data_IF_277540049565
#
_entry.id   IF_277540049565
#
_cell.length_a   1.000
_cell.length_b   1.000
_cell.length_c   1.000
_cell.angle_alpha   90.00
_cell.angle_beta   90.00
_cell.angle_gamma   90.00
#
_symmetry.space_group_name_H-M   'P 1'
#
loop_
_entity.id
_entity.type
_entity.pdbx_description
1 polymer ?
#
# COMPACT_ATOMS: atom_id res chain seq x y z
N UNK A 1 -4.92 2.60 23.39
CA UNK A 1 -3.94 3.56 23.22
C UNK A 1 -2.49 2.66 22.63
N UNK A 2 -2.36 2.43 21.39
CA UNK A 2 -1.23 1.77 20.40
C UNK A 2 -0.63 3.04 19.64
N UNK A 3 0.27 3.58 19.96
CA UNK A 3 1.01 4.65 19.19
C UNK A 3 1.71 3.35 17.97
N UNK A 4 1.05 3.88 16.81
CA UNK A 4 1.31 3.34 15.68
C UNK A 4 2.81 4.40 15.27
N UNK A 5 3.75 3.75 15.08
CA UNK A 5 5.08 4.32 14.75
C UNK A 5 5.15 4.26 13.36
N UNK A 6 5.17 5.46 12.56
CA UNK A 6 4.43 5.14 11.30
C UNK A 6 6.23 5.89 10.86
N UNK A 7 7.20 5.14 11.39
CA UNK A 7 8.79 5.60 10.71
C UNK A 7 9.45 4.31 11.14
N UNK A 8 9.19 3.39 10.46
CA UNK A 8 10.25 2.37 10.32
C UNK A 8 10.09 1.62 8.79
N UNK A 9 10.49 2.12 7.77
CA UNK A 9 11.07 1.82 6.33
C UNK A 9 12.10 2.98 5.58
N UNK A 10 12.85 3.07 6.13
CA UNK A 10 13.96 4.02 5.77
C UNK A 10 15.06 2.80 5.61
N UNK A 11 15.36 2.40 3.84
CA UNK A 11 16.17 1.39 3.90
C UNK A 11 17.17 2.55 3.48
N UNK A 12 17.90 2.87 4.70
CA UNK A 12 19.34 3.09 4.88
C UNK A 12 20.21 2.44 3.62
N UNK A 13 20.86 2.80 2.21
CA UNK A 13 21.27 1.89 2.02
C UNK A 13 22.91 2.40 2.33
N UNK A 14 23.53 2.20 3.64
CA UNK A 14 24.60 2.63 4.02
C UNK A 14 25.67 2.21 2.88
N UNK A 15 26.57 2.07 1.39
CA UNK A 15 27.77 2.31 1.30
C UNK A 15 28.67 2.68 2.24
N UNK A 16 29.17 1.61 2.93
CA UNK A 16 30.34 1.50 3.71
C UNK A 16 31.78 1.53 3.06
N UNK A 17 31.89 2.61 2.07
CA UNK A 17 33.67 3.12 1.78
C UNK A 17 34.35 2.55 2.90
N UNK A 18 34.97 1.52 3.04
CA UNK A 18 36.27 0.86 3.61
C UNK A 18 37.33 1.44 3.21
N UNK A 19 37.56 2.87 3.54
CA UNK A 19 39.16 3.56 2.78
C UNK A 19 39.96 2.94 4.23
N UNK A 20 40.64 1.82 3.24
CA UNK A 20 41.90 0.90 4.06
C UNK A 20 42.98 1.98 4.11
N UNK A 21 43.23 2.51 5.51
CA UNK A 21 44.56 3.30 5.02
C UNK A 21 45.58 2.42 5.84
N UNK A 22 47.18 1.95 5.59
CA UNK A 22 47.77 1.18 6.16
C UNK A 22 48.62 1.92 5.36
N UNK A 23 49.25 2.68 6.78
CA UNK A 23 50.32 3.17 7.35
C UNK A 23 51.74 2.88 6.87
N UNK A 24 52.40 3.32 6.40
CA UNK A 24 53.52 2.34 5.93
C UNK A 24 55.05 2.78 7.13
N UNK A 25 55.64 1.61 8.01
CA UNK A 25 56.85 1.73 8.49
C UNK A 25 57.80 1.72 7.72
N UNK A 26 58.68 2.26 7.88
CA UNK A 26 60.61 2.17 6.99
C UNK A 26 60.97 1.18 7.02
N UNK A 27 62.32 1.49 6.72
CA UNK A 27 63.38 1.03 6.33
C UNK A 27 64.01 -0.11 5.94
N UNK A 28 64.99 -0.53 5.05
CA UNK A 28 66.42 -0.66 5.05
C UNK A 28 66.06 -1.37 3.57
N UNK A 29 67.06 -0.87 2.43
CA UNK A 29 68.48 -0.92 1.83
C UNK A 29 68.69 -2.57 1.22
N UNK A 30 68.87 -2.91 -0.45
CA UNK A 30 68.85 -4.18 -0.77
C UNK A 30 68.83 -3.56 -2.18
N UNK A 31 70.09 -3.31 -3.00
CA UNK A 31 70.11 -3.61 -4.77
C UNK A 31 69.71 -5.17 -5.07
N UNK A 32 68.82 -4.76 -6.22
CA UNK A 32 69.21 -5.94 -7.29
C UNK A 32 68.45 -5.41 -8.71
N UNK A 33 68.94 -4.99 -9.95
CA UNK A 33 68.14 -4.70 -10.86
C UNK A 33 68.03 -5.80 -11.97
N UNK A 34 66.35 -5.98 -11.89
CA UNK A 34 65.95 -6.55 -13.44
C UNK A 34 65.01 -5.58 -13.74
N UNK A 35 64.79 -5.39 -15.01
CA UNK A 35 63.80 -4.38 -15.60
C UNK A 35 62.83 -4.97 -15.69
N UNK A 36 61.88 -4.29 -14.82
CA UNK A 36 60.02 -4.64 -15.63
C UNK A 36 59.91 -3.02 -15.74
N UNK A 37 59.34 -2.92 -17.20
CA UNK A 37 58.62 -1.90 -18.01
C UNK A 37 57.53 -0.82 -17.11
N UNK A 38 57.27 -0.15 -16.73
CA UNK A 38 56.66 0.20 -15.52
C UNK A 38 55.30 0.63 -16.35
N UNK A 39 54.67 -0.74 -15.71
CA UNK A 39 53.09 -0.61 -15.63
C UNK A 39 52.63 0.33 -15.95
N UNK A 40 51.84 1.06 -16.92
CA UNK A 40 51.19 2.68 -16.53
C UNK A 40 50.18 2.37 -16.05
N UNK A 41 50.33 2.83 -14.68
CA UNK A 41 48.97 2.91 -13.84
C UNK A 41 47.72 4.00 -14.10
N UNK A 42 46.81 3.61 -15.08
CA UNK A 42 45.75 4.57 -15.24
C UNK A 42 45.43 5.37 -13.91
N UNK A 43 46.08 6.22 -13.86
CA UNK A 43 44.93 7.24 -12.84
C UNK A 43 44.38 8.24 -13.26
N UNK A 44 42.90 6.87 -13.46
CA UNK A 44 41.82 7.81 -13.51
C UNK A 44 41.26 9.10 -12.91
N UNK A 45 41.90 10.12 -13.69
CA UNK A 45 41.45 11.27 -12.98
C UNK A 45 40.47 11.42 -12.24
N UNK A 46 39.98 12.07 -10.74
CA UNK A 46 39.21 12.56 -10.05
C UNK A 46 37.91 12.46 -10.75
N UNK A 47 37.74 13.41 -11.97
CA UNK A 47 36.79 14.06 -12.70
C UNK A 47 36.29 13.51 -13.35
N UNK A 48 36.45 11.85 -13.69
CA UNK A 48 36.38 10.48 -14.48
C UNK A 48 35.61 9.49 -13.44
N UNK A 49 35.60 9.90 -11.89
CA UNK A 49 35.07 8.86 -11.21
C UNK A 49 33.62 9.57 -11.21
N UNK A 50 33.21 10.70 -11.24
CA UNK A 50 31.66 11.45 -11.54
C UNK A 50 30.80 10.82 -11.70
N UNK A 51 29.60 10.89 -11.69
CA UNK A 51 28.52 10.36 -12.72
C UNK A 51 27.99 11.16 -13.74
N UNK A 52 28.16 10.52 -15.06
CA UNK A 52 27.51 11.13 -16.19
C UNK A 52 26.41 11.87 -16.24
N UNK A 53 26.11 12.53 -16.84
CA UNK A 53 24.72 13.67 -16.89
C UNK A 53 23.43 12.37 -16.86
N UNK A 54 23.59 11.31 -17.77
CA UNK A 54 22.66 10.30 -17.50
C UNK A 54 22.49 9.52 -16.69
N UNK A 55 23.49 9.32 -15.84
CA UNK A 55 23.15 8.13 -14.57
C UNK A 55 22.52 9.46 -13.44
N UNK A 56 23.31 10.61 -13.64
CA UNK A 56 22.11 11.37 -12.71
C UNK A 56 20.64 11.75 -13.31
N UNK A 57 20.41 11.86 -14.33
CA UNK A 57 19.08 12.32 -14.95
C UNK A 57 18.76 10.83 -14.88
N UNK A 58 19.02 9.84 -15.04
CA UNK A 58 18.35 8.34 -14.51
C UNK A 58 18.01 8.34 -12.86
N UNK A 59 18.72 8.46 -11.77
CA UNK A 59 18.84 8.51 -10.65
C UNK A 59 17.55 9.87 -10.07
N UNK A 60 17.35 11.06 -10.87
CA UNK A 60 16.57 12.11 -10.41
C UNK A 60 15.07 11.25 -11.13
N UNK A 61 15.44 10.90 -11.96
CA UNK A 61 13.97 10.45 -12.59
C UNK A 61 13.62 9.02 -11.41
N UNK A 62 14.15 8.16 -11.06
CA UNK A 62 13.91 6.77 -10.14
C UNK A 62 13.35 7.50 -8.96
N UNK A 63 14.10 8.55 -8.39
CA UNK A 63 13.76 9.13 -6.99
C UNK A 63 12.26 9.78 -7.34
N UNK A 64 11.60 10.65 -8.58
CA UNK A 64 10.56 11.26 -8.67
C UNK A 64 9.67 9.96 -8.78
N UNK A 65 9.92 8.70 -9.29
CA UNK A 65 9.20 7.53 -9.46
C UNK A 65 8.30 7.01 -7.89
N UNK A 66 9.63 7.22 -7.10
CA UNK A 66 9.28 6.80 -5.64
C UNK A 66 8.44 8.10 -4.94
N UNK A 67 9.04 9.19 -5.24
CA UNK A 67 7.68 9.92 -4.51
C UNK A 67 6.21 9.87 -4.94
N UNK A 68 6.32 9.85 -6.68
CA UNK A 68 4.89 9.57 -7.41
C UNK A 68 4.32 8.10 -6.50
N UNK A 69 5.07 7.08 -6.19
CA UNK A 69 4.58 5.78 -5.58
C UNK A 69 3.98 6.39 -3.97
N UNK A 70 4.80 7.31 -3.39
CA UNK A 70 4.32 7.72 -1.85
C UNK A 70 3.20 8.41 -2.29
N UNK A 71 3.42 9.34 -3.08
CA UNK A 71 1.70 10.30 -3.22
C UNK A 71 0.78 9.27 -3.88
N UNK A 72 0.80 8.69 -4.22
CA UNK A 72 -0.53 7.75 -4.77
C UNK A 72 -0.78 6.77 -3.81
N UNK A 73 0.51 6.27 -2.64
CA UNK A 73 -0.17 4.97 -1.88
C UNK A 73 -0.13 5.73 -0.22
N UNK A 74 -0.24 6.81 -0.28
CA UNK A 74 -0.75 7.72 0.66
C UNK A 74 -2.25 8.46 0.41
N UNK A 75 -3.01 8.05 -0.95
CA UNK A 75 -4.07 9.18 -1.60
C UNK A 75 -3.61 10.82 -1.53
N UNK A 76 -2.44 11.04 -1.45
CA UNK A 76 -2.39 12.56 -1.33
C UNK A 76 -2.83 13.74 -2.28
N UNK A 77 -3.35 13.29 -3.28
CA UNK A 77 -4.10 13.68 -4.61
C UNK A 77 -3.29 14.50 -5.66
N UNK A 78 -3.74 15.63 -5.79
CA UNK A 78 -2.89 16.71 -6.45
C UNK A 78 -1.90 17.47 -5.84
N UNK A 79 -0.94 17.32 -5.66
CA UNK A 79 0.09 18.55 -4.80
C UNK A 79 0.70 19.42 -5.59
N UNK A 80 1.13 20.63 -5.20
CA UNK A 80 1.84 21.52 -6.41
C UNK A 80 3.46 21.03 -6.31
N UNK A 81 3.56 20.32 -7.38
CA UNK A 81 5.00 20.12 -7.76
C UNK A 81 6.29 21.25 -7.81
N UNK A 82 5.32 22.66 -7.99
CA UNK A 82 6.56 23.56 -8.32
C UNK A 82 7.01 23.62 -6.71
N UNK A 83 6.19 23.72 -5.84
CA UNK A 83 6.12 24.37 -4.16
C UNK A 83 6.89 22.28 -3.59
N UNK A 84 6.46 21.41 -4.04
CA UNK A 84 7.84 19.99 -3.99
C UNK A 84 9.05 20.65 -4.29
N UNK A 85 9.51 21.41 -5.33
CA UNK A 85 10.85 21.36 -5.71
C UNK A 85 11.46 22.22 -5.57
N UNK A 86 10.24 23.23 -4.71
CA UNK A 86 11.38 24.22 -3.93
C UNK A 86 11.70 23.74 -2.75
N UNK A 87 10.85 22.76 -1.98
CA UNK A 87 11.19 22.64 -0.70
C UNK A 87 12.06 21.73 -0.79
N UNK A 88 12.69 20.88 -1.82
CA UNK A 88 13.86 19.97 -1.95
C UNK A 88 14.84 20.92 -2.56
N UNK A 89 14.73 22.16 -3.08
CA UNK A 89 16.21 22.89 -2.90
C UNK A 89 16.20 24.04 -1.72
N UNK A 90 15.29 24.38 -1.64
CA UNK A 90 15.54 24.88 0.36
C UNK A 90 16.30 23.59 0.84
N UNK A 91 15.93 22.62 1.07
CA UNK A 91 16.67 21.87 2.11
C UNK A 91 17.83 21.53 1.18
N UNK A 92 18.24 21.32 -0.10
CA UNK A 92 19.39 21.09 -0.17
C UNK A 92 20.59 21.44 -0.06
N UNK A 93 20.20 22.97 -0.35
CA UNK A 93 20.84 24.36 0.28
C UNK A 93 21.01 24.65 1.07
N UNK A 94 20.45 24.20 2.19
CA UNK A 94 20.12 24.79 3.76
C UNK A 94 21.84 24.69 4.11
N UNK A 95 22.20 25.61 4.94
CA UNK A 95 23.55 25.32 6.00
C UNK A 95 23.79 24.96 7.38
N UNK A 96 24.35 24.19 7.86
CA UNK A 96 24.55 23.77 9.02
C UNK A 96 24.61 22.16 9.30
N UNK A 97 24.21 22.07 10.41
CA UNK A 97 24.05 20.88 11.27
C UNK A 97 22.36 21.01 11.30
N UNK A 98 21.87 19.35 10.04
CA UNK A 98 20.44 19.18 10.92
C UNK A 98 19.61 18.92 11.94
N UNK A 99 20.99 18.36 12.90
CA UNK A 99 20.18 18.11 14.43
C UNK A 99 20.33 19.91 15.00
N UNK A 100 20.78 20.89 14.94
CA UNK A 100 20.45 22.23 15.16
C UNK A 100 19.53 22.56 15.38
N UNK A 101 18.85 23.01 16.46
CA UNK A 101 17.86 23.73 16.62
C UNK A 101 17.40 24.77 15.33
N UNK A 102 18.19 25.31 14.92
CA UNK A 102 18.54 26.22 14.27
C UNK A 102 18.43 26.42 12.56
N UNK A 103 18.57 24.88 12.37
CA UNK A 103 18.67 24.58 11.01
C UNK A 103 17.37 24.67 10.46
N UNK A 104 16.09 24.44 11.42
CA UNK A 104 14.64 24.13 10.29
C UNK A 104 14.02 25.68 10.70
N UNK A 105 15.06 27.07 10.84
CA UNK A 105 14.48 28.32 10.90
C UNK A 105 14.82 29.05 9.45
N UNK A 106 15.84 27.84 8.80
CA UNK A 106 15.86 28.56 7.20
C UNK A 106 14.53 28.20 6.63
N UNK A 107 13.66 27.22 6.69
CA UNK A 107 12.25 26.94 5.60
C UNK A 107 10.82 27.77 6.09
N UNK A 108 10.16 27.55 4.89
CA UNK A 108 9.25 28.72 4.97
C UNK A 108 8.34 28.11 6.16
N UNK A 109 8.22 26.44 6.39
CA UNK A 109 7.32 25.95 7.29
C UNK A 109 8.28 25.05 7.90
N UNK A 110 7.89 24.94 9.42
CA UNK A 110 9.11 24.38 10.42
C UNK A 110 8.82 22.70 9.83
N UNK A 111 9.63 22.19 9.32
CA UNK A 111 9.69 20.66 9.00
C UNK A 111 8.81 19.88 10.19
N UNK A 112 8.78 19.88 11.65
CA UNK A 112 8.60 19.22 12.74
C UNK A 112 7.62 19.18 12.92
N UNK A 113 6.56 20.12 12.11
CA UNK A 113 5.47 20.33 12.06
C UNK A 113 4.64 19.36 10.72
N UNK A 114 5.24 18.74 9.99
CA UNK A 114 4.99 17.75 9.37
C UNK A 114 4.16 16.72 9.10
N UNK A 115 4.10 15.74 10.59
CA UNK A 115 3.34 15.05 10.97
C UNK A 115 1.49 15.68 11.16
N UNK A 116 1.46 16.86 12.06
CA UNK A 116 0.38 17.83 11.95
C UNK A 116 -0.14 17.53 10.69
N UNK A 117 0.84 18.54 10.18
CA UNK A 117 -0.15 19.20 8.65
C UNK A 117 -0.15 17.94 7.73
N UNK A 118 0.63 16.83 7.45
CA UNK A 118 -0.06 15.50 6.72
C UNK A 118 -0.59 14.74 6.91
N UNK A 119 -1.03 15.08 8.96
CA UNK A 119 -2.39 14.20 9.29
C UNK A 119 -3.99 15.16 9.19
N UNK A 120 -3.94 16.67 9.23
CA UNK A 120 -5.20 17.10 9.09
C UNK A 120 -5.20 16.95 7.29
N UNK A 121 -4.10 17.11 6.88
CA UNK A 121 -4.29 16.94 5.17
C UNK A 121 -4.80 15.77 5.03
N UNK A 122 -4.73 14.56 5.22
CA UNK A 122 -5.02 13.40 5.05
C UNK A 122 -6.80 13.04 5.65
N UNK A 123 -7.01 14.19 6.39
CA UNK A 123 -8.08 13.51 7.56
C UNK A 123 -9.18 14.71 6.45
N UNK A 124 -8.97 15.88 5.79
CA UNK A 124 -9.37 16.38 5.28
C UNK A 124 -10.22 15.95 3.57
N UNK A 125 -8.80 14.93 3.38
CA UNK A 125 -9.49 14.74 1.79
C UNK A 125 -9.93 13.54 1.97
N UNK A 126 -9.59 12.29 3.11
CA UNK A 126 -10.79 11.62 3.27
C UNK A 126 -11.93 11.48 3.75
N UNK A 127 -12.12 12.82 4.25
CA UNK A 127 -13.85 13.34 4.80
C UNK A 127 -14.43 13.73 3.26
N UNK A 128 -13.91 14.44 2.37
CA UNK A 128 -13.71 14.11 1.10
C UNK A 128 -14.91 13.67 0.18
N UNK A 129 -13.86 12.18 0.14
CA UNK A 129 -13.21 11.26 -0.16
C UNK A 129 -14.56 10.38 0.20
N UNK A 130 -15.24 10.06 1.48
CA UNK A 130 -15.57 9.52 2.12
C UNK A 130 -17.49 10.16 1.58
N UNK A 131 -17.50 11.45 1.86
CA UNK A 131 -18.78 12.15 1.71
C UNK A 131 -19.32 11.79 -0.34
N UNK A 132 -18.18 11.88 -1.42
CA UNK A 132 -18.00 11.71 -2.53
C UNK A 132 -19.09 10.06 -2.54
N UNK A 133 -18.16 9.13 -2.23
CA UNK A 133 -18.21 8.17 -2.61
C UNK A 133 -19.77 7.37 -1.18
N UNK A 134 -20.26 8.29 -0.44
CA UNK A 134 -21.51 8.18 0.25
C UNK A 134 -22.48 8.37 -0.68
N UNK A 135 -22.44 9.41 -1.59
CA UNK A 135 -23.41 10.13 -2.59
C UNK A 135 -23.17 9.21 -3.98
N UNK A 136 -22.44 8.62 -4.50
CA UNK A 136 -22.33 7.07 -5.38
C UNK A 136 -22.35 6.38 -5.16
N UNK A 137 -22.17 5.87 -3.87
CA UNK A 137 -23.28 4.58 -3.42
C UNK A 137 -24.40 4.96 -3.77
N UNK A 138 -24.63 5.59 -3.14
CA UNK A 138 -26.45 5.42 -3.34
C UNK A 138 -26.95 4.93 -4.79
N UNK A 139 -26.63 6.31 -5.65
CA UNK A 139 -26.55 5.49 -7.19
C UNK A 139 -26.45 4.48 -7.99
N UNK A 140 -25.13 4.14 -6.77
CA UNK A 140 -24.86 2.62 -7.47
C UNK A 140 -25.85 1.53 -6.87
N UNK A 141 -26.05 1.64 -6.03
CA UNK A 141 -27.58 0.62 -5.50
C UNK A 141 -28.54 1.03 -6.24
N UNK A 142 -29.18 2.01 -6.50
CA UNK A 142 -30.17 2.27 -7.57
C UNK A 142 -29.94 1.63 -8.47
N UNK A 143 -28.92 1.45 -8.63
CA UNK A 143 -28.86 1.19 -10.27
C UNK A 143 -28.76 -0.98 -9.76
N UNK A 144 -27.82 -1.26 -8.86
CA UNK A 144 -28.01 -2.68 -8.58
C UNK A 144 -29.06 -3.18 -8.42
N UNK A 145 -29.94 -2.08 -7.63
CA UNK A 145 -31.55 -3.09 -7.29
C UNK A 145 -32.56 -3.35 -8.53
N UNK A 146 -31.83 -2.90 -10.10
CA UNK A 146 -32.82 -2.89 -11.09
C UNK A 146 -32.45 -4.30 -11.55
N UNK A 147 -31.55 -4.76 -11.50
CA UNK A 147 -30.86 -5.66 -12.22
C UNK A 147 -31.01 -7.05 -11.73
N UNK A 148 -31.95 -7.81 -12.89
CA UNK A 148 -32.58 -9.08 -12.68
C UNK A 148 -31.92 -9.93 -12.04
N UNK A 149 -32.87 -10.66 -10.70
CA UNK A 149 -32.43 -11.52 -10.08
C UNK A 149 -31.80 -11.38 -9.02
N UNK A 150 -31.51 -9.91 -9.19
CA UNK A 150 -30.94 -9.16 -7.33
C UNK A 150 -31.74 -9.01 -6.64
N UNK A 151 -31.48 -9.61 -5.27
CA UNK A 151 -32.32 -9.03 -4.05
C UNK A 151 -31.88 -8.39 -2.87
N UNK A 152 -32.49 -7.99 -1.74
CA UNK A 152 -31.68 -7.11 -0.78
C UNK A 152 -31.97 -7.52 0.34
N UNK A 153 -31.38 -7.42 1.41
CA UNK A 153 -31.64 -8.11 2.67
C UNK A 153 -31.69 -6.63 3.33
N UNK A 154 -32.41 -6.84 4.55
CA UNK A 154 -32.92 -6.02 5.57
C UNK A 154 -31.83 -4.96 5.97
N UNK A 155 -30.85 -5.46 6.44
CA UNK A 155 -29.08 -4.82 6.42
C UNK A 155 -28.52 -3.95 5.37
N UNK A 156 -29.33 -4.09 3.91
CA UNK A 156 -28.89 -3.41 2.98
C UNK A 156 -27.77 -4.13 1.50
N UNK A 157 -27.62 -5.07 2.11
CA UNK A 157 -26.46 -6.01 1.26
C UNK A 157 -27.53 -6.53 0.37
N UNK A 158 -27.15 -6.01 -1.31
CA UNK A 158 -27.46 -6.50 -2.39
C UNK A 158 -27.30 -7.59 -2.96
N UNK A 159 -27.91 -8.83 -3.17
CA UNK A 159 -26.59 -10.00 -3.73
C UNK A 159 -28.27 -10.53 -4.77
N UNK A 160 -27.20 -11.43 -5.97
CA UNK A 160 -27.49 -12.38 -6.80
C UNK A 160 -26.63 -13.41 -6.72
N UNK A 161 -27.48 -14.29 -6.74
CA UNK A 161 -27.39 -15.92 -6.31
C UNK A 161 -27.34 -16.71 -7.75
N UNK A 162 -26.06 -17.28 -7.94
CA UNK A 162 -26.19 -17.60 -9.46
C UNK A 162 -26.12 -19.37 -9.50
N UNK A 163 -25.71 -19.38 -8.43
CA UNK A 163 -25.89 -21.36 -7.35
C UNK A 163 -25.78 -21.29 -6.35
N UNK A 164 -26.76 -21.73 -5.96
CA UNK A 164 -27.59 -22.08 -4.56
C UNK A 164 -26.35 -22.80 -3.55
N UNK A 165 -25.87 -23.76 -4.33
CA UNK A 165 -24.96 -24.84 -3.56
C UNK A 165 -25.88 -26.35 -3.11
N UNK A 166 -25.49 -26.89 -2.12
CA UNK A 166 -25.97 -28.06 -1.36
C UNK A 166 -27.23 -26.94 -0.27
N UNK A 167 -28.12 -28.08 0.68
CA UNK A 167 -28.22 -27.57 1.65
C UNK A 167 -28.25 -26.82 3.02
N UNK A 168 -26.38 -27.44 3.16
CA UNK A 168 -25.84 -27.53 4.46
C UNK A 168 -25.89 -26.04 5.30
N UNK A 169 -26.28 -25.73 6.35
CA UNK A 169 -26.60 -24.50 6.77
C UNK A 169 -25.09 -24.01 7.69
N UNK A 170 -24.71 -23.24 7.54
CA UNK A 170 -23.29 -22.46 8.30
C UNK A 170 -23.64 -21.43 9.03
N UNK A 171 -23.10 -21.23 10.42
CA UNK A 171 -22.71 -20.24 11.08
C UNK A 171 -22.07 -19.34 11.03
N UNK A 172 -21.84 -18.19 11.33
CA UNK A 172 -20.86 -16.94 12.52
C UNK A 172 -19.75 -17.60 12.69
N UNK A 173 -19.62 -18.62 13.05
CA UNK A 173 -18.61 -19.24 14.05
C UNK A 173 -17.56 -20.05 12.81
N UNK A 174 -18.46 -20.88 12.27
CA UNK A 174 -17.65 -21.92 10.95
C UNK A 174 -16.85 -20.95 10.52
N UNK A 175 -15.65 -22.39 9.41
CA UNK A 175 -14.81 -21.70 8.35
C UNK A 175 -15.06 -22.24 7.21
N UNK A 176 -15.14 -20.91 6.35
CA UNK A 176 -15.21 -21.41 4.96
C UNK A 176 -13.85 -21.01 3.95
N UNK A 177 -14.03 -22.13 2.73
CA UNK A 177 -13.01 -22.33 1.85
C UNK A 177 -13.61 -21.14 0.83
N UNK A 178 -12.96 -20.73 -0.02
CA UNK A 178 -13.64 -19.39 -0.93
C UNK A 178 -12.62 -19.48 -1.81
N UNK A 179 -13.06 -19.38 -3.39
CA UNK A 179 -12.49 -18.23 -4.51
C UNK A 179 -13.26 -16.93 -4.21
N UNK A 180 -12.87 -15.72 -4.70
CA UNK A 180 -13.67 -14.72 -4.99
C UNK A 180 -12.44 -13.64 -5.86
N UNK A 181 -13.55 -12.63 -6.27
CA UNK A 181 -12.81 -11.68 -6.96
C UNK A 181 -13.31 -10.27 -6.45
N UNK A 182 -13.05 -9.40 -5.66
CA UNK A 182 -12.87 -7.92 -5.21
C UNK A 182 -12.76 -6.86 -6.47
N UNK A 183 -14.36 -6.52 -6.54
CA UNK A 183 -14.20 -5.39 -7.81
C UNK A 183 -14.96 -4.39 -7.07
N UNK A 184 -14.17 -2.87 -7.45
CA UNK A 184 -15.05 -1.42 -7.22
C UNK A 184 -15.94 -1.90 -8.19
N UNK A 185 -17.15 -0.53 -7.72
CA UNK A 185 -17.93 -0.22 -8.52
C UNK A 185 -17.89 0.06 -9.75
N UNK A 186 -16.69 0.51 -10.80
CA UNK A 186 -16.66 0.75 -11.59
C UNK A 186 -16.34 -0.45 -12.61
N UNK A 187 -15.96 -1.42 -11.66
CA UNK A 187 -15.13 -2.38 -12.41
C UNK A 187 -14.24 -3.06 -12.13
N UNK A 188 -13.21 -2.46 -11.66
CA UNK A 188 -11.80 -2.47 -11.09
C UNK A 188 -11.41 -3.32 -9.87
N UNK A 189 -10.28 -4.31 -10.38
CA UNK A 189 -10.24 -5.56 -9.78
C UNK A 189 -9.43 -5.21 -8.46
N UNK A 190 -9.20 -5.20 -7.19
CA UNK A 190 -8.55 -5.33 -6.31
C UNK A 190 -7.75 -6.66 -5.89
N UNK A 191 -8.69 -7.14 -5.55
CA UNK A 191 -8.21 -8.93 -5.57
C UNK A 191 -9.43 -9.92 -6.12
N UNK A 192 -8.41 -10.81 -6.35
CA UNK A 192 -8.93 -12.21 -6.77
C UNK A 192 -7.94 -13.34 -6.19
N UNK A 193 -8.84 -14.56 -5.89
CA UNK A 193 -8.13 -15.70 -5.80
C UNK A 193 -8.93 -16.22 -6.72
N UNK A 194 -8.29 -16.34 -8.07
CA UNK A 194 -8.69 -17.56 -8.99
C UNK A 194 -8.85 -18.68 -8.83
N UNK A 195 -10.23 -19.48 -9.59
CA UNK A 195 -10.40 -20.71 -9.45
C UNK A 195 -9.08 -22.01 -9.65
N UNK A 196 -7.97 -21.71 -9.78
CA UNK A 196 -7.00 -22.29 -10.36
C UNK A 196 -5.80 -22.40 -9.74
N UNK A 197 -6.76 -21.17 -8.10
CA UNK A 197 -5.61 -21.14 -7.26
C UNK A 197 -5.81 -22.15 -6.43
N UNK A 198 -5.46 -22.09 -4.73
CA UNK A 198 -5.63 -22.80 -3.89
C UNK A 198 -6.66 -21.28 -3.13
N UNK A 199 -8.06 -22.56 -2.39
CA UNK A 199 -9.16 -21.57 -2.09
C UNK A 199 -8.82 -20.79 -0.76
N UNK A 200 -8.97 -19.59 -0.16
CA UNK A 200 -8.55 -18.77 1.19
C UNK A 200 -9.91 -19.48 1.76
N UNK A 201 -9.07 -20.17 3.14
CA UNK A 201 -9.67 -20.46 4.65
C UNK A 201 -9.98 -18.94 5.02
N UNK A 202 -10.97 -18.78 5.86
CA UNK A 202 -12.11 -17.87 5.82
C UNK A 202 -12.78 -17.88 7.64
N UNK A 203 -12.66 -17.26 8.60
CA UNK A 203 -13.77 -17.50 9.61
C UNK A 203 -14.39 -16.64 9.42
N UNK A 204 -15.85 -17.50 9.31
CA UNK A 204 -16.90 -15.77 9.28
C UNK A 204 -17.12 -14.81 10.29
N UNK A 205 -17.13 -15.11 11.42
CA UNK A 205 -16.82 -14.17 12.55
C UNK A 205 -15.67 -12.85 12.61
N UNK A 206 -14.35 -13.28 11.60
CA UNK A 206 -13.40 -12.28 11.26
C UNK A 206 -13.85 -11.81 9.94
N UNK A 207 -14.30 -11.63 8.98
CA UNK A 207 -14.72 -11.24 7.95
C UNK A 207 -15.55 -9.78 8.18
N UNK A 208 -15.38 -9.20 6.97
CA UNK A 208 -16.35 -7.81 6.97
C UNK A 208 -18.06 -8.48 7.02
N UNK A 209 -19.05 -7.75 7.74
CA UNK A 209 -20.56 -8.06 7.87
C UNK A 209 -20.88 -8.77 6.36
N UNK A 210 -20.56 -8.07 6.10
CA UNK A 210 -21.56 -8.51 4.21
C UNK A 210 -20.85 -9.68 3.78
N UNK A 211 -19.78 -10.26 4.09
CA UNK A 211 -19.46 -11.60 3.95
C UNK A 211 -19.89 -12.73 4.74
N UNK A 212 -19.93 -12.08 5.99
CA UNK A 212 -20.68 -13.23 7.42
C UNK A 212 -22.12 -13.39 6.66
N UNK A 213 -22.75 -12.22 6.32
CA UNK A 213 -23.82 -12.58 6.11
C UNK A 213 -24.44 -12.93 4.42
N UNK A 214 -23.63 -12.88 3.46
CA UNK A 214 -23.67 -13.13 2.21
C UNK A 214 -23.22 -14.50 1.45
N UNK A 215 -22.35 -15.21 2.72
CA UNK A 215 -22.38 -16.23 2.44
C UNK A 215 -23.09 -17.26 3.38
N UNK A 216 -23.96 -16.94 4.39
CA UNK A 216 -24.83 -17.70 4.86
C UNK A 216 -25.62 -17.77 3.84
N UNK A 217 -25.88 -17.37 3.16
CA UNK A 217 -27.17 -17.46 1.99
C UNK A 217 -26.69 -18.50 1.09
N UNK A 218 -25.41 -18.99 0.84
CA UNK A 218 -25.06 -20.29 -0.12
C UNK A 218 -24.84 -21.51 0.69
N UNK A 219 -25.33 -22.79 0.33
CA UNK A 219 -24.39 -23.85 0.72
C UNK A 219 -23.12 -23.70 -0.20
N UNK A 220 -22.41 -24.88 0.42
CA UNK A 220 -21.19 -25.72 -0.14
C UNK A 220 -21.10 -25.54 -2.22
N UNK A 221 -20.42 -25.42 -2.51
CA UNK A 221 -20.26 -25.41 -4.37
C UNK A 221 -21.09 -23.85 -4.60
N UNK A 222 -22.08 -23.26 -3.58
CA UNK A 222 -22.92 -22.31 -4.28
C UNK A 222 -21.74 -20.87 -4.82
N UNK A 223 -22.62 -19.64 -5.23
CA UNK A 223 -21.96 -18.76 -6.31
C UNK A 223 -22.82 -17.99 -6.43
N UNK A 224 -22.26 -16.72 -5.95
CA UNK A 224 -22.82 -15.12 -5.82
C UNK A 224 -22.18 -14.31 -6.22
N UNK A 225 -22.93 -13.25 -6.77
CA UNK A 225 -22.40 -11.83 -6.06
C UNK A 225 -23.48 -10.98 -5.55
N UNK A 226 -22.14 -10.59 -4.01
CA UNK A 226 -22.79 -9.90 -3.24
C UNK A 226 -22.08 -8.29 -3.53
N UNK A 227 -22.95 -7.14 -3.43
CA UNK A 227 -22.73 -5.81 -3.58
C UNK A 227 -23.17 -5.53 -2.11
N UNK A 228 -21.84 -5.08 -1.61
CA UNK A 228 -21.58 -4.68 -0.52
C UNK A 228 -21.94 -3.27 0.27
N UNK A 229 -22.71 -2.80 0.71
CA UNK A 229 -22.67 -1.24 1.05
C UNK A 229 -21.25 -0.95 1.81
N UNK A 230 -20.53 0.41 2.00
CA UNK A 230 -19.78 0.41 3.02
C UNK A 230 -19.86 0.39 4.26
N UNK A 231 -21.32 0.45 4.83
CA UNK A 231 -21.49 -0.07 6.17
C UNK A 231 -21.49 -1.58 6.68
N UNK A 232 -21.43 -2.30 5.54
CA UNK A 232 -20.93 -3.78 5.69
C UNK A 232 -19.61 -3.58 5.03
N UNK A 233 -19.03 -3.09 4.56
CA UNK A 233 -17.82 -3.34 4.36
C UNK A 233 -16.54 -2.50 5.27
N UNK A 234 -15.52 -1.82 4.35
CA UNK A 234 -14.91 -1.00 5.61
C UNK A 234 -15.19 0.58 6.18
N UNK A 235 -16.68 0.75 5.84
CA UNK A 235 -16.62 1.77 6.53
C UNK A 235 -16.36 3.09 6.08
N UNK A 236 -16.54 3.57 7.08
CA UNK A 236 -16.16 5.84 6.68
C UNK A 236 -14.20 5.60 6.90
N UNK A 237 -13.83 4.48 7.12
CA UNK A 237 -12.09 5.03 6.77
C UNK A 237 -11.38 4.38 5.77
N UNK A 238 -12.28 3.41 5.44
CA UNK A 238 -11.42 2.41 4.12
C UNK A 238 -10.86 1.26 4.83
N UNK A 239 -9.85 0.85 3.90
CA UNK A 239 -8.69 0.03 4.69
C UNK A 239 -7.51 -0.66 3.30
N UNK A 240 -6.27 -0.50 3.77
CA UNK A 240 -5.47 -0.34 2.30
C UNK A 240 -5.68 0.44 1.01
N UNK A 241 -6.33 -0.22 -0.03
CA UNK A 241 -6.44 0.18 -1.19
C UNK A 241 -8.09 0.70 -1.08
N UNK A 242 -8.65 0.87 -0.93
CA UNK A 242 -10.15 0.68 -0.87
C UNK A 242 -10.36 1.88 0.04
N UNK A 243 -10.88 3.31 -0.35
CA UNK A 243 -11.54 4.66 0.22
C UNK A 243 -12.57 4.42 0.92
N UNK A 244 -12.24 5.28 2.11
CA UNK A 244 -14.03 5.83 2.94
C UNK A 244 -14.81 5.57 2.06
N UNK A 245 -15.61 4.87 2.51
CA UNK A 245 -17.78 4.78 1.86
C UNK A 245 -17.47 4.43 0.53
N UNK A 246 -16.37 3.50 0.61
CA UNK A 246 -16.88 2.91 -0.90
C UNK A 246 -17.66 1.55 -1.24
N UNK A 247 -18.03 1.44 -1.77
CA UNK A 247 -18.92 0.11 -2.27
C UNK A 247 -18.55 -0.91 -2.64
N UNK A 248 -18.47 -2.13 -2.58
CA UNK A 248 -18.02 -3.60 -3.09
C UNK A 248 -18.69 -4.43 -4.23
N UNK A 249 -17.87 -5.07 -4.57
CA UNK A 249 -18.65 -6.27 -5.33
C UNK A 249 -17.49 -7.26 -5.18
N UNK A 250 -18.48 -8.42 -4.87
CA UNK A 250 -17.79 -9.33 -4.79
C UNK A 250 -18.68 -10.61 -5.68
N UNK A 251 -17.78 -11.16 -7.00
CA UNK A 251 -17.83 -12.68 -7.70
C UNK A 251 -17.46 -13.49 -6.10
N UNK A 252 -18.39 -14.48 -5.59
CA UNK A 252 -17.89 -15.29 -4.55
C UNK A 252 -18.47 -16.69 -4.84
N UNK A 253 -17.28 -17.44 -4.57
CA UNK A 253 -17.83 -19.56 -4.95
C UNK A 253 -17.48 -20.03 -3.48
N UNK A 254 -18.49 -20.57 -2.83
CA UNK A 254 -18.10 -20.84 -1.67
C UNK A 254 -17.78 -22.64 -2.18
N UNK A 255 -16.85 -22.67 -1.70
CA UNK A 255 -16.04 -24.70 -2.17
C UNK A 255 -16.48 -25.11 -1.10
N UNK A 256 -16.11 -25.38 0.09
CA UNK A 256 -16.57 -26.25 1.65
C UNK A 256 -16.75 -25.29 2.64
N UNK A 257 -16.87 -25.72 3.47
CA UNK A 257 -17.68 -25.12 5.09
C UNK A 257 -16.74 -25.96 5.84
N UNK A 258 -16.06 -26.00 6.93
CA UNK A 258 -15.53 -26.75 7.92
C UNK A 258 -16.38 -26.09 9.18
N UNK A 259 -17.45 -26.47 9.51
CA UNK A 259 -18.24 -26.52 11.00
C UNK A 259 -17.47 -26.10 12.28
N UNK A 260 -17.64 -25.18 12.93
CA UNK A 260 -17.08 -24.83 14.50
C UNK A 260 -17.16 -26.14 15.20
N UNK A 261 -16.32 -26.87 16.03
CA UNK A 261 -16.80 -27.70 16.94
C UNK A 261 -16.50 -27.40 18.76
N UNK A 262 -17.48 -26.59 18.98
CA UNK A 262 -16.87 -26.57 20.85
C UNK A 262 -16.14 -27.17 21.49
N UNK A 263 -15.09 -26.69 21.98
CA UNK A 263 -14.39 -27.64 22.88
C UNK A 263 -15.08 -28.63 23.59
N UNK A 264 -14.96 -29.69 23.96
CA UNK A 264 -15.78 -30.36 25.11
C UNK A 264 -14.97 -29.58 26.69
N UNK A 265 -16.27 -29.48 27.11
CA UNK A 265 -16.23 -28.95 28.94
C UNK A 265 -15.41 -29.91 29.80
#
# INVERSE_FOLDING_TARGET
MKTINLFAATAMLVLAVACNTKKPAGDAAGADSTGVAPVAENVVSAKGLLPSKAEIDTLSYLMGINFGSMIKGYNLGELNFNELKKGINDFVNANGNQNNPEFVKQFKINPEEMNRIVSEFIEKRNAYTAAVNKEAQAKFFDEVKKKAGVQTSPTGLAYLIKEAGNDIKHSEQDTVYVHYKLSLKDGSVIEEVAEDQPSVMLMLNRVIPGWTEGLQLLGEGGKATLYVPAELGYGERGANAIEPNTPLVFDIQLDSVKHYVAPAE
#
